data_IF_871020505456
#
_entry.id   IF_871020505456
#
_cell.length_a   1.000
_cell.length_b   1.000
_cell.length_c   1.000
_cell.angle_alpha   90.00
_cell.angle_beta   90.00
_cell.angle_gamma   90.00
#
_symmetry.space_group_name_H-M   'P 1'
#
loop_
_entity.id
_entity.type
_entity.pdbx_description
1 polymer ?
#
# COMPACT_ATOMS: atom_id res chain seq x y z
N UNK A 1 -6.36 -22.94 -20.33
CA UNK A 1 -6.53 -21.58 -20.70
C UNK A 1 -7.44 -20.76 -19.27
N UNK A 2 -9.01 -21.62 -18.90
CA UNK A 2 -9.45 -21.70 -17.60
C UNK A 2 -8.61 -21.44 -16.43
N UNK A 3 -7.58 -22.23 -16.38
CA UNK A 3 -7.29 -22.14 -14.74
C UNK A 3 -6.36 -20.99 -15.01
N UNK A 4 -5.78 -20.30 -16.03
CA UNK A 4 -4.96 -19.10 -16.01
C UNK A 4 -5.49 -17.59 -15.39
N UNK A 5 -7.01 -17.83 -16.30
CA UNK A 5 -8.01 -16.63 -15.88
C UNK A 5 -8.21 -16.76 -14.45
N UNK A 6 -8.53 -17.71 -13.90
CA UNK A 6 -8.76 -17.66 -12.58
C UNK A 6 -7.80 -17.39 -11.78
N UNK A 7 -6.73 -17.62 -12.10
CA UNK A 7 -5.53 -17.40 -11.22
C UNK A 7 -4.95 -15.83 -11.21
N UNK A 8 -5.09 -15.33 -12.74
CA UNK A 8 -5.66 -14.00 -12.88
C UNK A 8 -6.30 -13.05 -12.00
N UNK A 9 -7.39 -13.61 -12.05
CA UNK A 9 -8.51 -12.83 -10.95
C UNK A 9 -8.35 -12.88 -9.30
N UNK A 10 -7.88 -14.20 -9.25
CA UNK A 10 -8.06 -14.77 -7.58
C UNK A 10 -6.79 -13.96 -6.83
N UNK A 11 -5.35 -13.96 -7.57
CA UNK A 11 -3.98 -13.16 -6.91
C UNK A 11 -4.06 -11.98 -6.30
N UNK A 12 -4.93 -11.27 -6.84
CA UNK A 12 -5.05 -9.61 -6.47
C UNK A 12 -5.78 -9.69 -5.28
N UNK A 13 -6.54 -10.44 -4.77
CA UNK A 13 -7.40 -10.82 -3.98
C UNK A 13 -6.70 -11.66 -2.85
N UNK A 14 -6.18 -12.58 -2.75
CA UNK A 14 -5.43 -13.20 -2.05
C UNK A 14 -4.13 -12.52 -1.44
N UNK A 15 -3.65 -11.66 -2.57
CA UNK A 15 -2.73 -10.85 -2.15
C UNK A 15 -2.67 -9.51 -1.12
N UNK A 16 -4.29 -8.80 -1.70
CA UNK A 16 -4.87 -8.19 -1.05
C UNK A 16 -5.40 -8.14 0.51
N UNK A 17 -5.66 -9.21 0.88
CA UNK A 17 -6.43 -10.40 2.16
C UNK A 17 -4.73 -10.71 2.92
N UNK A 18 -3.73 -11.46 2.49
CA UNK A 18 -2.73 -11.60 3.36
C UNK A 18 -2.05 -10.13 3.64
N UNK A 19 -2.28 -8.91 2.60
CA UNK A 19 -1.84 -7.80 2.83
C UNK A 19 -2.41 -7.25 4.33
N UNK A 20 -3.84 -7.18 3.97
CA UNK A 20 -4.74 -6.56 5.54
C UNK A 20 -4.69 -7.11 6.55
N UNK A 21 -4.43 -8.68 6.59
CA UNK A 21 -3.63 -9.51 8.05
C UNK A 21 -3.11 -8.81 8.72
N UNK A 22 -1.37 -9.11 7.68
CA UNK A 22 0.04 -9.15 8.70
C UNK A 22 -0.02 -7.17 8.54
N UNK A 23 -0.59 -6.59 7.84
CA UNK A 23 -0.53 -4.92 8.53
C UNK A 23 -1.42 -4.44 9.48
N UNK A 24 -2.94 -5.34 9.76
CA UNK A 24 -4.09 -5.30 10.46
C UNK A 24 -3.22 -5.98 11.93
N UNK A 25 -2.13 -6.92 11.39
CA UNK A 25 -1.63 -7.39 13.04
C UNK A 25 -0.86 -7.09 13.75
N UNK A 26 -0.20 -5.75 13.24
CA UNK A 26 0.81 -5.04 13.59
C UNK A 26 2.62 -5.73 13.21
N UNK A 27 2.62 -6.62 12.30
CA UNK A 27 3.51 -7.32 12.16
C UNK A 27 5.02 -6.39 11.34
N UNK A 28 4.58 -5.52 11.46
CA UNK A 28 5.15 -4.45 10.55
C UNK A 28 5.28 -4.62 9.21
N UNK A 29 5.49 -3.31 7.99
CA UNK A 29 5.56 -2.96 7.23
C UNK A 29 6.38 -3.27 5.79
N UNK A 30 6.20 -4.27 4.59
CA UNK A 30 7.09 -3.98 3.88
C UNK A 30 7.44 -2.59 3.03
N UNK A 31 8.51 -2.72 2.22
CA UNK A 31 9.09 -1.56 1.65
C UNK A 31 7.85 -0.53 0.55
N UNK A 32 7.44 -1.58 -0.07
CA UNK A 32 6.01 -1.27 -1.04
C UNK A 32 5.25 -1.31 -0.35
N UNK A 33 4.76 -1.58 0.83
CA UNK A 33 3.43 -1.27 1.84
C UNK A 33 3.79 -0.46 2.81
N UNK A 34 5.22 0.22 2.83
CA UNK A 34 5.41 1.57 3.56
C UNK A 34 4.81 2.75 2.54
N UNK A 35 5.57 2.51 0.93
CA UNK A 35 5.38 3.99 0.48
C UNK A 35 4.20 3.80 0.31
N UNK A 36 2.80 3.10 0.42
CA UNK A 36 1.33 2.78 0.24
C UNK A 36 0.71 3.50 1.27
N UNK A 37 1.63 3.48 2.30
CA UNK A 37 0.99 3.82 3.87
C UNK A 37 1.51 5.55 3.76
N UNK A 38 2.71 5.62 3.57
CA UNK A 38 2.91 7.05 3.22
C UNK A 38 2.35 8.08 2.37
N UNK A 39 1.93 7.05 1.14
CA UNK A 39 0.46 7.80 0.44
C UNK A 39 -0.54 8.22 1.35
N UNK A 40 -0.80 6.93 1.76
CA UNK A 40 -2.03 7.33 2.30
C UNK A 40 -2.19 8.29 3.90
N UNK A 41 -1.01 8.07 4.77
CA UNK A 41 -0.70 9.73 5.65
C UNK A 41 -0.84 10.38 4.74
N UNK A 42 -0.72 10.67 3.43
CA UNK A 42 -0.45 12.24 2.81
C UNK A 42 -2.09 12.48 2.52
N UNK A 43 -3.01 11.49 2.87
CA UNK A 43 -4.94 11.92 2.61
C UNK A 43 -5.05 10.85 1.29
N UNK A 44 -4.15 10.23 0.77
CA UNK A 44 -4.64 9.51 -0.57
C UNK A 44 -5.77 7.85 0.48
N UNK A 45 -6.53 7.73 -0.56
CA UNK A 45 -7.15 6.59 0.28
C UNK A 45 -6.39 5.39 -0.38
N UNK A 46 -6.20 4.11 0.37
CA UNK A 46 -5.80 2.59 0.34
C UNK A 46 -5.79 2.58 -1.15
N UNK A 47 -6.42 2.23 -1.81
CA UNK A 47 -6.89 2.05 -3.20
C UNK A 47 -6.29 3.11 -4.22
N UNK A 48 -6.72 4.44 -4.18
CA UNK A 48 -5.41 5.23 -4.66
C UNK A 48 -4.42 5.56 -4.63
N UNK A 49 -3.27 5.25 -3.50
CA UNK A 49 -2.35 4.78 -2.97
C UNK A 49 -1.98 3.84 -3.95
N UNK A 50 -2.08 2.41 -3.37
CA UNK A 50 -1.69 1.32 -4.17
C UNK A 50 -1.64 0.94 -6.03
N UNK A 51 -2.59 1.45 -6.44
CA UNK A 51 -2.81 1.74 -7.68
C UNK A 51 -1.23 2.59 -8.51
N UNK A 52 -1.35 3.75 -8.00
CA UNK A 52 -0.84 4.57 -8.31
C UNK A 52 0.80 4.04 -8.41
N UNK A 53 0.97 3.14 -6.68
CA UNK A 53 2.28 2.55 -7.03
C UNK A 53 2.88 2.23 -7.88
N UNK A 54 1.59 0.94 -8.44
CA UNK A 54 1.88 -0.23 -8.88
C UNK A 54 1.43 0.35 -10.63
N UNK A 55 0.98 1.54 -11.14
CA UNK A 55 0.96 2.21 -12.37
C UNK A 55 2.28 2.69 -13.10
N UNK A 56 2.79 3.41 -11.34
CA UNK A 56 4.37 3.90 -11.66
C UNK A 56 5.04 2.35 -11.84
N UNK A 57 4.85 1.78 -10.53
CA UNK A 57 6.28 0.71 -11.30
C UNK A 57 6.33 -0.28 -12.80
N UNK A 58 5.10 -0.44 -13.25
CA UNK A 58 4.69 -0.85 -14.34
C UNK A 58 5.32 0.02 -15.43
N UNK A 59 4.73 1.38 -15.26
CA UNK A 59 5.35 2.41 -16.35
C UNK A 59 6.98 2.73 -16.67
N UNK A 60 7.57 2.46 -15.35
CA UNK A 60 9.07 2.49 -15.25
C UNK A 60 9.39 1.07 -15.54
N UNK A 61 9.08 0.21 -15.36
CA UNK A 61 9.25 -1.51 -16.15
C UNK A 61 9.31 -0.86 -17.38
N UNK A 62 8.06 -0.57 -18.17
CA UNK A 62 8.10 -0.32 -19.67
C UNK A 62 9.41 0.54 -20.17
N UNK A 63 9.42 1.72 -19.98
CA UNK A 63 10.42 2.47 -19.86
C UNK A 63 12.30 1.73 -19.97
N UNK A 64 11.93 0.34 -18.75
CA UNK A 64 13.42 -0.26 -18.91
C UNK A 64 13.14 -1.22 -19.71
N UNK A 65 12.25 -1.09 -20.66
CA UNK A 65 12.46 -2.52 -21.62
C UNK A 65 11.64 -4.13 -21.21
N UNK A 66 11.22 -3.78 -19.89
CA UNK A 66 10.78 -4.95 -19.54
C UNK A 66 9.54 -5.37 -20.11
N UNK A 67 8.96 -6.26 -20.34
CA UNK A 67 7.81 -7.36 -20.36
C UNK A 67 7.05 -7.65 -19.36
N UNK A 68 5.77 -6.91 -19.84
CA UNK A 68 4.58 -7.09 -18.80
C UNK A 68 3.52 -7.88 -19.83
N UNK A 69 2.72 -8.72 -18.85
CA UNK A 69 1.68 -9.25 -19.26
C UNK A 69 0.18 -9.47 -18.82
N UNK A 70 -0.84 -9.64 -19.48
CA UNK A 70 -2.30 -9.69 -18.82
C UNK A 70 -2.61 -9.41 -17.76
N UNK A 71 -1.58 -10.73 -16.84
CA UNK A 71 -1.75 -10.68 -15.38
C UNK A 71 -1.34 -9.43 -14.63
N UNK A 72 -0.46 -8.67 -15.21
CA UNK A 72 -0.14 -7.42 -14.71
C UNK A 72 -0.43 -6.34 -14.31
N UNK A 73 -0.98 -6.21 -15.94
CA UNK A 73 -2.19 -4.95 -15.91
C UNK A 73 -3.56 -5.44 -15.10
N UNK A 74 -3.79 -6.52 -15.35
CA UNK A 74 -5.11 -6.59 -14.45
C UNK A 74 -4.78 -6.54 -12.72
N UNK A 75 -3.76 -7.03 -12.13
CA UNK A 75 -2.87 -6.97 -10.79
C UNK A 75 -2.86 -5.62 -10.14
N UNK A 76 -2.24 -5.19 -11.33
CA UNK A 76 -1.85 -3.20 -10.41
C UNK A 76 -3.04 -2.88 -10.99
N UNK A 77 -4.80 -2.91 -11.45
CA UNK A 77 -5.36 -1.66 -11.79
C UNK A 77 -6.49 -2.69 -10.45
N UNK A 78 -6.58 -3.69 -10.40
CA UNK A 78 -7.33 -4.35 -9.21
C UNK A 78 -6.95 -4.27 -7.74
N UNK A 79 -5.68 -4.59 -7.52
CA UNK A 79 -5.18 -4.96 -6.31
C UNK A 79 -5.23 -3.54 -5.32
N UNK A 80 -5.24 -2.61 -5.54
CA UNK A 80 -5.55 -1.43 -4.56
C UNK A 80 -7.06 -1.34 -4.74
N UNK A 81 -8.15 -1.95 -5.05
CA UNK A 81 -9.61 -1.83 -4.87
C UNK A 81 -9.93 -3.13 -3.80
N UNK A 82 -8.89 -4.29 -4.67
CA UNK A 82 -9.43 -5.29 -3.07
C UNK A 82 -8.81 -4.90 -2.12
N UNK A 83 -7.48 -3.94 -1.65
CA UNK A 83 -7.09 -3.91 -0.28
C UNK A 83 -7.94 -2.76 0.34
N UNK A 84 -8.35 -2.03 -0.12
CA UNK A 84 -9.65 -1.35 0.10
C UNK A 84 -10.77 -2.13 0.63
N UNK A 85 -11.52 -2.90 -0.37
CA UNK A 85 -12.86 -4.02 0.10
C UNK A 85 -11.94 -4.84 1.84
N UNK A 86 -11.10 -5.35 1.83
CA UNK A 86 -10.41 -6.10 2.59
C UNK A 86 -10.25 -5.38 3.98
N UNK A 87 -9.76 -4.03 3.89
CA UNK A 87 -9.52 -3.37 4.94
C UNK A 87 -11.01 -2.93 5.49
N UNK A 88 -11.52 -3.04 4.68
CA UNK A 88 -12.98 -2.47 5.19
C UNK A 88 -13.92 -3.63 6.24
N UNK A 89 -12.97 -5.36 6.44
CA UNK A 89 -13.40 -6.34 6.55
C UNK A 89 -12.74 -7.34 7.21
N UNK A 90 -11.21 -7.18 7.57
CA UNK A 90 -10.38 -7.33 7.91
C UNK A 90 -9.45 -6.35 9.41
N UNK A 91 -9.95 -5.51 8.91
CA UNK A 91 -9.15 -4.54 9.79
C UNK A 91 -9.74 -2.94 9.56
N UNK A 92 -10.84 -2.61 10.45
CA UNK A 92 -11.37 -1.12 10.44
C UNK A 92 -10.11 -0.14 10.50
N UNK A 93 -9.24 -0.26 11.18
CA UNK A 93 -7.69 0.47 11.65
C UNK A 93 -8.40 0.55 12.93
N UNK A 94 -6.90 0.41 13.46
CA UNK A 94 -6.85 1.41 15.18
C UNK A 94 -7.07 2.44 14.52
N UNK A 95 -7.34 3.94 14.90
CA UNK A 95 -7.44 5.05 14.99
C UNK A 95 -5.54 5.17 15.08
N UNK A 96 -4.66 5.25 13.99
CA UNK A 96 -3.28 5.51 13.63
C UNK A 96 -3.18 7.15 14.59
N UNK A 97 -2.88 6.87 16.25
CA UNK A 97 -2.76 8.45 16.71
C UNK A 97 -2.43 9.50 15.09
N UNK A 98 -3.24 10.74 14.99
CA UNK A 98 -2.54 11.21 14.20
C UNK A 98 -0.96 11.79 14.71
N UNK A 99 0.10 10.77 14.31
CA UNK A 99 1.18 11.25 14.63
C UNK A 99 2.23 9.80 14.32
N UNK A 100 3.47 9.60 13.97
CA UNK A 100 4.80 9.26 14.70
C UNK A 100 5.18 8.51 14.30
N UNK A 101 4.65 7.44 13.23
CA UNK A 101 5.20 6.11 12.70
C UNK A 101 6.14 6.15 10.86
N UNK A 102 6.26 7.20 10.57
CA UNK A 102 6.87 7.92 9.84
C UNK A 102 7.46 9.55 9.51
N UNK A 103 7.34 9.99 10.77
CA UNK A 103 8.30 11.28 10.89
C UNK A 103 9.41 11.35 11.22
N UNK A 104 9.97 11.62 10.77
CA UNK A 104 11.89 11.48 10.17
C UNK A 104 12.00 12.31 12.17
N UNK A 105 12.83 11.73 13.11
CA UNK A 105 13.94 12.31 13.76
C UNK A 105 14.14 13.54 13.15
N UNK A 106 14.21 14.55 13.03
CA UNK A 106 14.66 16.11 13.02
C UNK A 106 13.44 16.82 12.06
N UNK A 107 13.08 18.16 13.01
CA UNK A 107 13.52 19.05 13.24
C UNK A 107 13.07 18.97 14.80
N UNK A 108 14.80 19.54 15.79
CA UNK A 108 14.37 20.18 17.73
C UNK A 108 14.21 21.64 16.67
N UNK A 109 13.17 22.04 17.40
CA UNK A 109 13.10 23.74 17.56
C UNK A 109 14.35 23.90 18.90
N UNK A 110 15.28 24.41 18.70
CA UNK A 110 15.73 25.28 19.69
C UNK A 110 14.74 26.28 20.20
N UNK A 111 14.66 26.40 21.33
CA UNK A 111 13.66 27.47 22.63
C UNK A 111 12.64 26.82 23.14
N UNK A 112 12.64 25.21 23.81
CA UNK A 112 11.33 25.27 24.50
C UNK A 112 11.88 25.08 25.70
N UNK A 113 12.92 24.50 26.08
CA UNK A 113 13.53 24.19 27.35
C UNK A 113 14.06 25.26 28.51
N UNK A 114 13.55 26.52 28.93
CA UNK A 114 14.49 28.11 29.36
C UNK A 114 13.00 28.05 29.97
N UNK A 115 11.85 27.42 30.58
CA UNK A 115 10.83 27.87 31.45
C UNK A 115 10.44 26.77 32.02
N UNK A 116 11.29 26.27 33.34
CA UNK A 116 11.02 24.97 34.42
C UNK A 116 12.56 25.70 35.20
#
# INVERSE_FOLDING_TARGET
>A
MAARLVLVATAPMVVAFGSMLYIGGGIGIGPRDGLMTALVDAGLSFRVARTLLEVTVLLVGIVLGGRFGLGTVVFALTVGSALQFFRARVWAGYPEPPGYVFRRAGSASPGQDADL
#
